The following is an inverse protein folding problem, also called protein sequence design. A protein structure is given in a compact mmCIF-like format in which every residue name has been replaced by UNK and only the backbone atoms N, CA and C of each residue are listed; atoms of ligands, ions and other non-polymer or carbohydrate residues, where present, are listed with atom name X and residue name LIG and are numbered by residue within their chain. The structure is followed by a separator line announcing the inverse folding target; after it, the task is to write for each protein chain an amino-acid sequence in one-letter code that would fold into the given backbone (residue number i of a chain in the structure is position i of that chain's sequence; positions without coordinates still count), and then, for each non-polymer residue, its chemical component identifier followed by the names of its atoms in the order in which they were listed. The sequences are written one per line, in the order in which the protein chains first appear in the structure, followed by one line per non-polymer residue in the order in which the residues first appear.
data_IF_743582741456
#
_entry.id   IF_743582741456
#
_cell.length_a   1.000
_cell.length_b   1.000
_cell.length_c   1.000
_cell.angle_alpha   90.00
_cell.angle_beta   90.00
_cell.angle_gamma   90.00
#
_symmetry.space_group_name_H-M   'P 1'
#
loop_
_entity.id
_entity.type
_entity.pdbx_description
1 polymer ?
#
# COMPACT_ATOMS: atom_id res chain seq x y z
N UNK A 1 2.46 -1.19 -20.10
CA UNK A 1 3.26 -0.03 -19.91
C UNK A 1 4.52 -0.45 -19.46
N UNK A 2 6.04 -0.51 -20.36
CA UNK A 2 7.28 -1.05 -20.08
C UNK A 2 7.84 -0.21 -19.46
N UNK A 3 8.18 0.08 -18.27
CA UNK A 3 9.23 1.29 -17.36
C UNK A 3 10.65 0.27 -17.25
N UNK A 4 10.77 -0.63 -17.91
CA UNK A 4 12.07 -1.75 -17.81
C UNK A 4 13.13 -0.85 -18.49
N UNK A 5 12.83 -0.03 -19.32
CA UNK A 5 14.09 0.32 -19.75
C UNK A 5 14.92 1.25 -19.31
N UNK A 6 14.09 2.37 -17.69
CA UNK A 6 15.34 2.54 -17.48
C UNK A 6 15.99 1.79 -16.10
N UNK A 7 16.78 1.32 -16.61
CA UNK A 7 17.78 0.27 -15.74
C UNK A 7 18.12 1.31 -14.50
N UNK A 8 18.29 3.00 -14.42
CA UNK A 8 18.98 3.80 -14.06
C UNK A 8 18.04 4.06 -12.42
N UNK A 9 16.95 3.90 -12.55
CA UNK A 9 15.51 4.26 -12.39
C UNK A 9 15.60 3.44 -10.89
N UNK A 10 15.50 4.49 -9.60
CA UNK A 10 15.42 3.73 -8.17
C UNK A 10 14.42 4.11 -7.60
N UNK A 11 13.54 5.27 -7.54
CA UNK A 11 12.56 5.93 -7.06
C UNK A 11 11.63 6.25 -8.06
N UNK A 12 9.83 5.70 -8.17
CA UNK A 12 9.28 6.21 -9.00
C UNK A 12 7.83 6.39 -8.52
N UNK A 13 7.38 7.56 -8.57
CA UNK A 13 5.65 7.50 -7.97
C UNK A 13 5.12 7.91 -9.21
N UNK A 14 3.93 7.61 -8.70
CA UNK A 14 3.04 7.24 -10.06
C UNK A 14 1.63 7.72 -9.14
N UNK A 15 0.58 9.31 -9.95
CA UNK A 15 -0.37 9.77 -9.71
C UNK A 15 -1.70 9.27 -10.73
N UNK A 16 -2.91 9.58 -9.73
CA UNK A 16 -3.94 9.13 -10.94
C UNK A 16 -4.13 7.56 -10.85
N UNK A 17 -5.36 7.70 -11.69
CA UNK A 17 -5.55 6.53 -11.69
C UNK A 17 -5.16 5.35 -12.31
N UNK A 18 -4.59 4.21 -11.87
CA UNK A 18 -3.69 3.34 -12.32
C UNK A 18 -4.59 2.09 -11.81
N UNK A 19 -5.28 1.63 -12.16
CA UNK A 19 -6.03 0.41 -11.41
C UNK A 19 -5.18 -1.00 -11.45
N UNK A 20 -4.72 -1.09 -12.96
CA UNK A 20 -3.89 -2.38 -12.95
C UNK A 20 -2.44 -1.81 -13.44
N UNK A 21 -1.45 -2.37 -12.12
CA UNK A 21 0.27 -2.24 -12.30
C UNK A 21 0.39 -3.31 -13.27
N UNK A 22 1.41 -2.90 -14.47
CA UNK A 22 2.11 -3.51 -15.09
C UNK A 22 2.83 -4.89 -14.32
N UNK A 23 3.09 -6.09 -15.61
CA UNK A 23 3.68 -7.13 -14.61
C UNK A 23 5.02 -6.88 -14.10
N UNK A 24 5.70 -7.66 -13.10
CA UNK A 24 6.82 -7.54 -11.93
C UNK A 24 8.15 -7.39 -13.08
N UNK A 25 7.94 -7.79 -14.24
CA UNK A 25 9.31 -7.51 -15.57
C UNK A 25 9.25 -6.38 -16.11
N UNK A 26 8.23 -5.71 -16.28
CA UNK A 26 7.76 -4.16 -16.50
C UNK A 26 8.35 -3.31 -15.90
N UNK A 27 8.45 -3.55 -14.61
CA UNK A 27 8.72 -2.42 -13.56
C UNK A 27 10.74 -2.36 -14.05
N UNK A 28 11.10 -1.07 -13.20
CA UNK A 28 12.18 -0.89 -13.16
C UNK A 28 13.06 -2.17 -12.91
N UNK A 29 14.19 -2.71 -13.17
CA UNK A 29 14.95 -3.45 -12.71
C UNK A 29 15.75 -3.13 -11.19
N UNK A 30 15.51 -2.15 -10.75
CA UNK A 30 16.63 -1.34 -9.98
C UNK A 30 15.80 -0.63 -8.63
N UNK A 31 14.17 -1.01 -9.25
CA UNK A 31 13.21 -0.02 -7.92
C UNK A 31 13.47 -0.18 -7.24
N UNK A 32 13.55 0.81 -6.22
CA UNK A 32 14.02 0.44 -4.66
C UNK A 32 12.71 1.38 -3.48
N UNK A 33 12.48 2.36 -4.21
CA UNK A 33 11.20 3.06 -3.65
C UNK A 33 9.86 3.40 -4.77
N UNK A 34 8.70 2.83 -4.35
CA UNK A 34 7.58 3.38 -5.26
C UNK A 34 6.77 3.99 -4.32
N UNK A 35 6.20 5.02 -4.71
CA UNK A 35 5.02 5.49 -4.18
C UNK A 35 3.21 5.53 -5.41
N UNK A 36 2.94 4.98 -4.67
CA UNK A 36 1.33 5.09 -5.92
C UNK A 36 0.25 6.21 -4.76
N UNK A 37 -0.45 7.12 -5.78
CA UNK A 37 -1.33 8.24 -4.86
C UNK A 37 -2.33 8.09 -6.10
N UNK A 38 -3.66 8.43 -5.65
CA UNK A 38 -4.80 7.99 -6.16
C UNK A 38 -4.77 6.73 -7.43
N UNK A 39 -4.15 5.84 -6.99
CA UNK A 39 -4.50 4.48 -7.83
C UNK A 39 -5.49 3.78 -8.27
N UNK A 40 -6.35 3.81 -6.90
CA UNK A 40 -7.43 2.71 -7.14
C UNK A 40 -7.14 1.41 -7.80
N UNK A 41 -5.69 0.86 -7.15
CA UNK A 41 -5.18 -0.26 -7.53
C UNK A 41 -6.35 -1.40 -7.02
N UNK A 42 -6.45 -2.61 -7.99
CA UNK A 42 -7.04 -3.94 -7.73
C UNK A 42 -6.18 -4.78 -6.99
N UNK A 43 -7.40 -5.84 -5.97
CA UNK A 43 -6.62 -6.54 -5.35
C UNK A 43 -5.23 -6.96 -5.59
N UNK A 44 -5.59 -7.59 -7.02
CA UNK A 44 -4.63 -8.53 -7.63
C UNK A 44 -3.51 -7.76 -8.05
N UNK A 45 -3.20 -6.54 -7.85
CA UNK A 45 -2.26 -5.27 -8.37
C UNK A 45 -1.19 -5.43 -7.29
N UNK A 46 -2.03 -5.41 -5.89
CA UNK A 46 -0.75 -5.41 -4.75
C UNK A 46 0.26 -6.90 -5.13
N UNK A 47 -0.56 -8.60 -5.66
CA UNK A 47 0.50 -9.14 -5.63
C UNK A 47 1.72 -9.14 -6.47
N UNK A 48 1.79 -7.98 -7.67
CA UNK A 48 2.60 -7.60 -8.98
C UNK A 48 3.86 -6.94 -7.69
N UNK A 49 3.47 -6.52 -6.75
CA UNK A 49 4.25 -5.00 -6.19
C UNK A 49 4.96 -6.15 -5.35
N UNK A 50 4.46 -7.13 -4.41
CA UNK A 50 4.93 -7.82 -3.56
C UNK A 50 5.98 -8.76 -3.67
N UNK A 51 6.47 -9.30 -5.40
CA UNK A 51 6.99 -9.66 -5.97
C UNK A 51 8.66 -8.91 -6.46
N UNK A 52 8.50 -7.66 -6.18
CA UNK A 52 9.43 -6.72 -6.61
C UNK A 52 10.39 -7.12 -6.21
N UNK A 53 11.72 -7.27 -6.08
CA UNK A 53 12.99 -8.04 -5.79
C UNK A 53 13.72 -7.17 -4.72
N UNK A 54 14.30 -5.58 -5.33
CA UNK A 54 14.49 -4.86 -4.62
C UNK A 54 13.73 -3.54 -3.94
N UNK A 55 12.40 -4.10 -3.58
CA UNK A 55 11.57 -2.77 -3.36
C UNK A 55 12.06 -3.00 -2.01
N UNK A 56 12.25 -1.28 -1.12
CA UNK A 56 12.62 -1.27 0.11
C UNK A 56 11.83 -0.25 0.41
N UNK A 57 10.73 0.63 -0.26
CA UNK A 57 10.12 1.42 0.57
C UNK A 57 8.84 1.50 -0.29
N UNK A 58 7.52 1.33 0.65
CA UNK A 58 6.32 1.13 -0.24
C UNK A 58 5.44 2.19 0.19
N UNK A 59 4.80 3.35 -0.54
CA UNK A 59 3.74 4.20 -0.15
C UNK A 59 2.84 4.18 -0.67
N UNK A 60 1.58 3.59 -0.32
CA UNK A 60 0.30 3.46 -0.62
C UNK A 60 -0.46 4.96 0.19
N UNK A 61 -0.65 5.75 -0.99
CA UNK A 61 -0.81 7.37 -0.39
C UNK A 61 -2.87 7.25 -0.53
N UNK A 62 -3.04 8.33 -0.39
CA UNK A 62 -4.37 8.94 -0.80
C UNK A 62 -5.44 8.10 -1.85
N UNK A 63 -6.40 7.18 -1.58
CA UNK A 63 -6.98 6.71 -2.86
C UNK A 63 -6.53 5.75 -3.84
N UNK A 64 -5.24 5.30 -3.42
CA UNK A 64 -4.11 4.27 -4.15
C UNK A 64 -4.91 2.62 -3.44
N UNK A 65 -5.45 2.81 -3.06
CA UNK A 65 -6.11 1.41 -2.30
C UNK A 65 -7.50 1.22 -1.90
N UNK A 66 -8.36 1.07 -2.47
CA UNK A 66 -10.00 1.25 -2.28
C UNK A 66 -10.85 0.29 -1.38
N UNK A 67 -9.65 -1.29 -1.22
CA UNK A 67 -10.36 -2.38 -0.64
C UNK A 67 -10.41 -2.82 0.68
N UNK A 68 -11.65 -3.47 1.24
CA UNK A 68 -11.47 -3.70 2.96
C UNK A 68 -10.36 -4.30 3.29
N UNK A 69 -9.61 -5.44 2.27
CA UNK A 69 -8.95 -6.46 2.90
C UNK A 69 -7.71 -6.34 1.91
N UNK A 70 -6.59 -6.06 3.00
CA UNK A 70 -5.46 -6.07 2.10
C UNK A 70 -4.25 -7.57 2.98
N UNK A 71 -3.76 -8.14 1.98
CA UNK A 71 -3.40 -9.04 2.29
C UNK A 71 -1.69 -9.48 1.88
N UNK A 72 -1.00 -9.41 2.64
CA UNK A 72 0.28 -9.99 3.15
C UNK A 72 0.86 -11.14 2.60
N UNK A 73 1.11 -11.66 1.07
CA UNK A 73 1.19 -13.05 1.11
C UNK A 73 2.72 -13.30 1.49
N UNK A 74 2.99 -14.52 1.59
CA UNK A 74 4.11 -15.56 2.54
C UNK A 74 5.26 -15.18 1.44
N UNK A 75 6.19 -15.32 1.69
CA UNK A 75 7.41 -14.65 1.14
C UNK A 75 7.62 -13.27 0.36
N UNK A 76 6.01 -12.47 0.31
CA UNK A 76 5.74 -11.30 0.00
C UNK A 76 6.51 -10.16 0.11
N UNK A 77 7.12 -9.23 -0.41
CA UNK A 77 7.71 -7.94 -0.17
C UNK A 77 9.14 -8.65 0.69
N UNK A 78 10.45 -9.24 0.11
CA UNK A 78 11.61 -9.67 0.63
C UNK A 78 12.44 -8.59 1.35
N UNK A 79 12.61 -7.86 0.03
CA UNK A 79 13.35 -6.38 1.03
C UNK A 79 12.59 -5.69 1.59
N UNK A 80 11.24 -5.36 1.64
CA UNK A 80 10.65 -4.36 2.37
C UNK A 80 10.89 -3.64 3.31
N UNK A 81 11.62 -2.53 3.86
CA UNK A 81 12.31 -2.12 4.72
C UNK A 81 11.24 -0.67 5.28
N UNK A 82 10.39 -0.01 4.30
CA UNK A 82 9.35 1.23 5.02
C UNK A 82 8.20 0.97 4.36
N UNK A 83 6.91 0.42 5.18
CA UNK A 83 5.72 0.66 4.69
C UNK A 83 4.75 1.82 5.35
N UNK A 84 4.56 2.69 4.11
CA UNK A 84 3.78 3.94 4.76
C UNK A 84 2.16 3.40 4.24
N UNK A 85 1.21 3.51 4.96
CA UNK A 85 -0.25 3.76 4.84
C UNK A 85 -0.68 4.91 4.82
N UNK A 86 -1.22 5.67 3.79
CA UNK A 86 -1.67 7.15 4.02
C UNK A 86 -3.03 7.33 3.44
N UNK A 87 -3.81 7.60 4.19
CA UNK A 87 -5.40 7.88 4.21
C UNK A 87 -6.35 7.42 2.99
N UNK A 88 -5.77 6.00 3.29
CA UNK A 88 -6.65 4.30 3.22
C UNK A 88 -7.60 4.44 3.71
N UNK A 89 -8.76 5.03 3.42
CA UNK A 89 -10.08 5.24 4.26
C UNK A 89 -11.12 4.06 4.35
N UNK A 90 -11.04 3.14 3.01
CA UNK A 90 -11.90 1.84 2.95
C UNK A 90 -10.69 0.79 3.59
N UNK A 91 -9.77 0.88 3.76
CA UNK A 91 -9.14 -0.40 4.73
C UNK A 91 -9.11 -0.63 5.93
N UNK A 92 -10.06 -2.49 6.01
CA UNK A 92 -10.22 -2.27 7.76
C UNK A 92 -9.55 -3.34 8.27
N UNK A 93 -9.74 -4.73 7.20
CA UNK A 93 -8.66 -5.53 7.35
C UNK A 93 -6.80 -5.55 6.63
N UNK A 94 -6.41 -6.32 7.83
CA UNK A 94 -4.88 -6.55 6.92
C UNK A 94 -4.72 -7.93 7.51
N UNK A 95 -4.57 -8.28 6.73
CA UNK A 95 -3.72 -10.14 7.21
C UNK A 95 -2.29 -10.09 6.64
N UNK A 96 -1.57 -10.45 7.67
CA UNK A 96 0.03 -11.26 7.32
C UNK A 96 0.39 -12.02 7.47
N UNK A 97 0.70 -12.70 6.42
CA UNK A 97 1.32 -14.44 6.33
C UNK A 97 2.56 -14.55 7.12
N UNK A 98 3.13 -16.13 6.96
CA UNK A 98 4.02 -16.22 7.79
C UNK A 98 4.81 -15.55 6.81
N UNK A 99 5.95 -15.30 7.63
CA UNK A 99 7.40 -14.82 6.51
C UNK A 99 7.34 -13.73 5.41
N UNK A 100 5.94 -13.23 5.44
CA UNK A 100 6.19 -11.82 4.75
C UNK A 100 6.31 -10.93 5.22
N UNK A 101 6.91 -10.04 4.51
CA UNK A 101 7.67 -8.44 4.98
C UNK A 101 8.70 -8.57 5.75
N UNK A 102 9.63 -9.69 5.97
CA UNK A 102 10.39 -9.64 7.80
C UNK A 102 11.39 -9.01 7.63
N UNK A 103 11.87 -8.41 6.90
CA UNK A 103 12.93 -7.07 6.75
C UNK A 103 11.94 -5.92 6.98
N UNK A 104 10.72 -5.42 7.38
CA UNK A 104 10.20 -4.55 7.54
C UNK A 104 10.61 -3.72 8.68
N UNK A 105 11.18 -2.36 8.91
CA UNK A 105 11.83 -2.06 9.96
C UNK A 105 10.53 -0.87 10.29
N UNK A 106 10.26 -0.27 9.52
CA UNK A 106 9.35 1.06 9.75
C UNK A 106 7.70 0.95 9.02
N UNK A 107 6.70 1.09 9.95
CA UNK A 107 5.41 0.97 9.71
C UNK A 107 5.11 2.63 9.61
N UNK A 108 4.78 3.30 9.23
CA UNK A 108 3.40 4.35 9.24
C UNK A 108 2.30 4.15 8.53
N UNK A 109 1.55 4.56 9.45
CA UNK A 109 -0.15 4.15 9.23
C UNK A 109 -0.69 5.90 9.31
N UNK A 110 -1.16 6.49 8.51
CA UNK A 110 -1.70 7.69 8.76
C UNK A 110 -2.87 7.94 8.12
N UNK A 111 -4.31 8.39 8.79
CA UNK A 111 -5.78 8.54 8.15
C UNK A 111 -6.23 7.61 7.91
N UNK A 112 -6.09 5.97 8.41
CA UNK A 112 -6.32 4.98 7.72
C UNK A 112 -7.72 4.70 9.01
N UNK A 113 -8.77 5.37 9.30
CA UNK A 113 -9.52 4.99 10.42
C UNK A 113 -10.06 3.79 10.64
N UNK A 114 -10.21 3.34 9.49
CA UNK A 114 -10.98 1.67 9.83
C UNK A 114 -10.02 0.31 10.01
N UNK A 115 -8.26 0.77 9.69
CA UNK A 115 -7.02 -0.20 9.62
C UNK A 115 -7.27 -1.11 10.91
N UNK A 116 -7.57 -1.88 10.99
CA UNK A 116 -7.06 -2.97 12.64
C UNK A 116 -5.35 -3.56 12.12
N UNK A 117 -4.52 -2.92 12.82
CA UNK A 117 -3.11 -2.93 12.58
C UNK A 117 -3.09 -4.68 12.67
N UNK A 118 -2.67 -5.98 12.09
CA UNK A 118 -2.02 -7.40 12.38
C UNK A 118 -1.48 -7.53 13.64
N UNK A 119 -1.78 -8.35 14.53
CA UNK A 119 -1.16 -8.66 15.61
C UNK A 119 0.37 -9.34 15.47
N UNK A 120 0.59 -9.96 13.95
CA UNK A 120 2.23 -10.46 13.70
C UNK A 120 3.02 -9.14 13.88
N UNK A 121 2.44 -8.11 13.04
CA UNK A 121 3.29 -6.41 12.90
C UNK A 121 3.55 -6.20 14.59
N UNK A 122 2.53 -6.18 15.25
CA UNK A 122 2.71 -5.62 16.41
C UNK A 122 3.73 -6.39 17.32
N UNK A 123 3.87 -7.79 17.55
CA UNK A 123 4.54 -8.65 17.90
C UNK A 123 5.94 -8.95 17.35
N UNK A 124 6.44 -8.42 16.45
CA UNK A 124 6.84 -8.12 15.33
C UNK A 124 8.57 -7.78 15.84
N UNK A 125 9.56 -8.57 15.81
CA UNK A 125 11.20 -8.40 16.50
C UNK A 125 11.56 -7.60 15.57
N UNK A 126 11.19 -7.09 14.24
CA UNK A 126 11.77 -6.74 12.88
C UNK A 126 10.99 -4.87 12.78
N UNK A 127 10.06 -4.74 13.22
CA UNK A 127 9.76 -2.97 13.25
C UNK A 127 9.91 -2.84 14.52
N UNK A 128 10.92 -1.62 13.96
CA UNK A 128 11.35 -0.86 15.06
C UNK A 128 10.70 0.52 15.41
N UNK A 129 10.35 0.85 14.40
CA UNK A 129 9.26 2.09 14.56
C UNK A 129 7.78 1.93 14.37
N UNK A 130 6.83 2.40 14.86
CA UNK A 130 5.75 2.11 14.83
C UNK A 130 4.76 3.35 14.29
N UNK A 131 4.34 4.17 13.61
CA UNK A 131 3.81 5.45 13.92
C UNK A 131 2.17 5.30 13.04
N UNK A 132 1.51 5.94 14.19
CA UNK A 132 0.46 5.85 13.72
C UNK A 132 -0.35 7.57 14.14
N UNK A 133 -0.58 7.67 13.02
CA UNK A 133 -1.47 9.31 13.43
C UNK A 133 -2.85 9.40 12.41
N UNK A 134 -3.56 10.10 13.16
CA UNK A 134 -4.76 10.58 13.12
C UNK A 134 -4.94 12.01 12.78
N UNK A 135 -5.35 12.62 11.68
CA UNK A 135 -5.53 14.19 11.37
C UNK A 135 -7.69 14.19 11.87
N UNK A 136 -7.41 14.77 12.57
CA UNK A 136 -9.01 15.06 13.38
C UNK A 136 -9.33 16.10 12.47
N UNK A 137 -8.59 16.61 11.39
CA UNK A 137 -9.20 17.87 10.44
C UNK A 137 -9.81 17.48 9.31
N UNK A 138 -9.49 15.88 8.35
CA UNK A 138 -9.24 15.55 7.60
C UNK A 138 -10.71 15.03 7.86
N UNK A 139 -12.05 15.90 7.60
CA UNK A 139 -13.34 15.29 7.60
C UNK A 139 -13.48 14.68 6.54
N UNK A 140 -14.20 13.12 6.73
CA UNK A 140 -14.80 12.42 5.76
C UNK A 140 -15.88 13.14 5.03
N UNK A 141 -15.75 13.43 3.74
CA UNK A 141 -16.92 13.82 3.06
C UNK A 141 -17.23 12.66 2.27
N UNK A 142 -18.32 12.42 2.95
CA UNK A 142 -18.78 11.23 2.05
C UNK A 142 -19.50 11.30 0.95
N UNK A 143 -18.80 10.26 0.07
CA UNK A 143 -18.76 9.81 -1.39
C UNK A 143 -20.08 10.19 -1.42
N UNK A 144 -20.78 11.41 -2.87
CA UNK A 144 -21.89 11.78 -3.12
C UNK A 144 -22.75 10.87 -3.34
N UNK A 145 -22.60 9.36 -3.91
CA UNK A 145 -23.20 8.46 -4.07
C UNK A 145 -24.33 7.92 -2.42
N UNK A 146 -23.81 7.78 -1.70
CA UNK A 146 -24.85 8.07 -0.38
C UNK A 146 -26.13 8.81 -0.21
N UNK A 147 -26.12 10.08 -0.87
CA UNK A 147 -27.40 10.81 -1.25
C UNK A 147 -28.43 10.44 -2.07
N UNK A 148 -28.12 9.37 -2.90
CA UNK A 148 -29.28 8.51 -3.95
C UNK A 148 -29.87 7.32 -3.19
N UNK A 149 -31.40 7.82 -2.71
CA UNK A 149 -32.27 6.34 -2.51
C UNK A 149 -33.30 7.19 -1.61
N UNK A 150 -33.27 8.39 -1.62
CA UNK A 150 -35.20 8.70 -0.80
C UNK A 150 -35.68 9.65 -2.08
N UNK A 151 -36.55 9.00 -3.23
CA UNK A 151 -37.44 9.70 -4.24
C UNK A 151 -38.11 8.38 -4.58
N UNK A 152 -39.19 9.03 -3.67
CA UNK A 152 -40.68 8.54 -3.72
C UNK A 152 -41.37 7.12 -3.85
#
# INVERSE_FOLDING_TARGET
MALSHFQHLHKLCLKGKIEKLPHVREFPPNLVKLSLIGSELQKDSIVQLERLPYLKMLVLGNQSYKWRELVSFSEGFPQLQVLHLVSLMELEEWTVEENAMMNLKHLKIEDCPRLKIPERLKLSNTVKILEVKYNPFKRWRSPEWTKASKTD
#
